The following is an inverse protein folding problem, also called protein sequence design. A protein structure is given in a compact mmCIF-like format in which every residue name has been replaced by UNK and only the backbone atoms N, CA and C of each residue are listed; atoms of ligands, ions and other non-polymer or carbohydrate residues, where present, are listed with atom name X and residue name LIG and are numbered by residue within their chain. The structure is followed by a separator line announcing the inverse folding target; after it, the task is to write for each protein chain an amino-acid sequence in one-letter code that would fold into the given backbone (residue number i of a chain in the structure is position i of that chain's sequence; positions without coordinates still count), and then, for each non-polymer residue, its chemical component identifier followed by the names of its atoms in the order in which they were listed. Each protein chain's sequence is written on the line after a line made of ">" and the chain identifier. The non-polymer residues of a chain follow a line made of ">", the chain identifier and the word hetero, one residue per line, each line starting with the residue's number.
data_IF_078633256931
#
_entry.id   IF_078633256931
#
_cell.length_a   1.000
_cell.length_b   1.000
_cell.length_c   1.000
_cell.angle_alpha   90.00
_cell.angle_beta   90.00
_cell.angle_gamma   90.00
#
_symmetry.space_group_name_H-M   'P 1'
#
loop_
_entity.id
_entity.type
_entity.pdbx_description
1 polymer ?
#
# COMPACT_ATOMS: atom_id res chain seq x y z
N UNK A 1 0.94 -3.36 -14.08
CA UNK A 1 1.20 -5.15 -13.45
C UNK A 1 1.71 -5.26 -12.10
N UNK A 2 2.34 -4.75 -11.96
CA UNK A 2 3.07 -5.26 -10.12
C UNK A 2 1.53 -4.31 -9.20
N UNK A 3 1.56 -3.49 -9.40
CA UNK A 3 0.40 -2.92 -8.27
C UNK A 3 -0.62 -3.83 -8.23
N UNK A 4 -1.00 -4.93 -9.36
CA UNK A 4 -2.52 -5.34 -9.35
C UNK A 4 -2.26 -6.31 -8.39
N UNK A 5 -0.61 -6.95 -8.42
CA UNK A 5 -0.19 -8.48 -7.82
C UNK A 5 -0.11 -7.99 -6.40
N UNK A 6 0.27 -6.84 -5.89
CA UNK A 6 0.08 -6.29 -4.95
C UNK A 6 -0.89 -5.95 -3.88
N UNK A 7 -1.48 -5.55 -4.47
CA UNK A 7 -3.29 -5.26 -4.49
C UNK A 7 -3.70 -6.77 -3.65
N UNK A 8 -3.69 -7.39 -4.53
CA UNK A 8 -4.16 -9.00 -4.52
C UNK A 8 -3.48 -10.08 -3.48
N UNK A 9 -2.11 -9.30 -2.92
CA UNK A 9 -1.64 -10.43 -1.98
C UNK A 9 -1.34 -9.30 -0.66
N UNK A 10 -0.61 -8.12 -0.45
CA UNK A 10 -0.58 -6.93 0.50
C UNK A 10 -1.80 -6.25 1.02
N UNK A 11 -2.68 -6.47 0.00
CA UNK A 11 -4.24 -6.38 0.13
C UNK A 11 -4.97 -6.81 0.95
N UNK A 12 -4.44 -8.06 1.21
CA UNK A 12 -4.95 -9.02 1.72
C UNK A 12 -4.27 -9.83 3.06
N UNK A 13 -3.36 -8.96 3.47
CA UNK A 13 -2.15 -9.18 4.66
C UNK A 13 -1.41 -10.79 4.06
N UNK A 14 -1.17 -11.03 2.71
CA UNK A 14 -0.78 -12.86 2.81
C UNK A 14 0.16 -12.16 1.61
N UNK A 15 1.59 -12.98 1.76
CA UNK A 15 2.83 -12.66 1.19
C UNK A 15 3.22 -13.04 -0.19
N UNK A 16 2.01 -14.14 -0.51
CA UNK A 16 1.73 -14.88 -1.77
C UNK A 16 0.26 -15.41 -2.05
N UNK A 17 0.06 -14.76 -3.21
CA UNK A 17 -1.55 -15.01 -3.48
C UNK A 17 -1.77 -16.43 -4.82
N UNK A 18 -2.68 -16.94 -5.15
CA UNK A 18 -3.30 -17.70 -6.45
C UNK A 18 -3.27 -16.64 -7.13
N UNK A 19 -2.86 -16.05 -8.10
CA UNK A 19 -3.09 -14.67 -9.27
C UNK A 19 -3.20 -16.05 -10.36
N UNK A 20 -4.57 -15.41 -11.34
CA UNK A 20 -4.49 -15.76 -12.38
C UNK A 20 -4.55 -14.62 -13.67
N UNK A 21 -4.54 -14.96 -14.82
CA UNK A 21 -3.90 -13.98 -15.61
C UNK A 21 -5.15 -13.13 -15.97
N UNK A 22 -6.63 -13.70 -16.09
CA UNK A 22 -8.16 -13.26 -16.14
C UNK A 22 -8.00 -11.99 -14.90
N UNK A 23 -7.41 -12.44 -13.84
CA UNK A 23 -8.06 -11.51 -13.05
C UNK A 23 -6.86 -10.46 -12.92
N UNK A 24 -5.83 -10.39 -13.69
CA UNK A 24 -4.82 -9.44 -13.77
C UNK A 24 -5.10 -8.43 -14.63
N UNK A 25 -5.79 -9.16 -16.07
CA UNK A 25 -6.41 -8.08 -17.01
C UNK A 25 -7.36 -7.71 -16.57
N UNK A 26 -8.46 -7.99 -15.72
CA UNK A 26 -9.70 -7.32 -15.28
C UNK A 26 -8.98 -6.16 -14.44
N UNK A 27 -7.54 -6.24 -13.97
CA UNK A 27 -7.75 -5.14 -12.62
C UNK A 27 -6.42 -4.16 -13.49
N UNK A 28 -5.94 -4.31 -14.56
CA UNK A 28 -5.08 -3.90 -15.41
C UNK A 28 -5.86 -2.88 -16.46
N UNK A 29 -6.94 -3.45 -16.97
CA UNK A 29 -7.60 -3.57 -18.09
C UNK A 29 -6.71 -3.47 -19.33
N UNK A 30 -5.83 -4.60 -19.69
CA UNK A 30 -5.19 -4.84 -20.35
C UNK A 30 -5.25 -6.43 -20.82
N UNK A 31 -5.10 -6.96 -22.20
CA UNK A 31 -5.55 -7.83 -22.53
C UNK A 31 -4.81 -9.36 -22.00
N UNK A 32 -5.14 -10.54 -22.01
CA UNK A 32 -4.25 -11.87 -20.70
C UNK A 32 -3.44 -11.61 -21.52
N UNK A 33 -2.68 -11.69 -22.35
CA UNK A 33 -1.68 -11.87 -22.89
C UNK A 33 -0.54 -11.38 -22.79
N UNK A 34 -0.56 -9.74 -22.62
CA UNK A 34 0.16 -8.73 -22.35
C UNK A 34 0.48 -8.86 -20.80
N UNK A 35 -0.37 -9.09 -20.07
CA UNK A 35 -0.36 -9.30 -18.94
C UNK A 35 0.33 -10.61 -18.49
N UNK A 36 0.11 -11.43 -18.95
CA UNK A 36 1.51 -12.68 -18.81
C UNK A 36 2.44 -12.81 -19.80
N UNK A 37 2.83 -11.66 -20.55
CA UNK A 37 4.00 -10.94 -21.36
C UNK A 37 5.05 -10.51 -19.55
N UNK A 38 4.05 -9.40 -19.09
CA UNK A 38 4.90 -8.47 -18.57
C UNK A 38 4.69 -9.39 -16.89
N UNK A 39 3.85 -9.86 -16.73
CA UNK A 39 4.25 -10.92 -15.40
C UNK A 39 5.79 -12.13 -15.24
N UNK A 40 5.75 -12.33 -16.38
CA UNK A 40 6.87 -13.32 -16.67
C UNK A 40 8.30 -12.47 -16.73
N UNK A 41 8.26 -11.29 -17.30
CA UNK A 41 9.29 -9.71 -17.09
C UNK A 41 9.25 -9.33 -15.71
N UNK A 42 8.34 -9.45 -15.22
CA UNK A 42 8.48 -9.39 -13.11
C UNK A 42 9.09 -10.40 -12.58
N UNK A 43 8.69 -11.99 -12.95
CA UNK A 43 9.81 -12.80 -12.62
C UNK A 43 10.89 -12.85 -12.85
N UNK A 44 11.49 -12.65 -13.99
CA UNK A 44 12.74 -12.73 -14.96
C UNK A 44 13.41 -11.69 -14.02
N UNK A 45 12.82 -10.51 -13.80
CA UNK A 45 13.76 -9.49 -12.98
C UNK A 45 13.88 -9.89 -11.61
N UNK A 46 13.43 -10.75 -11.23
CA UNK A 46 13.13 -10.81 -9.85
C UNK A 46 12.43 -10.21 -9.07
N UNK A 47 11.87 -9.25 -9.40
CA UNK A 47 10.52 -8.57 -8.21
C UNK A 47 9.66 -9.01 -7.63
N UNK A 48 9.09 -10.03 -8.54
CA UNK A 48 7.94 -10.92 -7.90
C UNK A 48 8.55 -12.65 -7.76
N UNK A 49 8.39 -13.38 -7.18
CA UNK A 49 8.72 -14.51 -6.66
C UNK A 49 7.78 -15.15 -7.38
N UNK A 50 8.09 -16.46 -7.37
CA UNK A 50 6.99 -18.05 -7.91
C UNK A 50 7.05 -18.69 -7.36
N UNK A 51 6.10 -19.37 -6.17
CA UNK A 51 6.60 -20.36 -5.20
C UNK A 51 4.55 -21.21 -5.26
N UNK A 52 5.13 -22.72 -5.42
CA UNK A 52 4.00 -23.58 -5.60
C UNK A 52 2.73 -22.83 -6.04
N UNK A 53 3.09 -22.34 -7.51
CA UNK A 53 1.94 -22.26 -8.69
C UNK A 53 1.64 -20.57 -7.75
N UNK A 54 1.65 -19.90 -6.80
CA UNK A 54 1.48 -18.86 -6.38
C UNK A 54 2.65 -17.55 -6.40
N UNK A 55 1.83 -16.41 -6.75
CA UNK A 55 2.71 -14.91 -6.73
C UNK A 55 3.06 -14.11 -5.83
N UNK A 56 4.19 -13.58 -5.48
CA UNK A 56 4.26 -12.46 -4.17
C UNK A 56 5.66 -11.58 -4.96
N UNK A 57 5.52 -10.59 -4.21
CA UNK A 57 6.61 -9.39 -4.48
C UNK A 57 7.82 -10.21 -4.04
N UNK A 58 9.00 -9.87 -4.59
CA UNK A 58 10.70 -10.29 -3.65
C UNK A 58 10.68 -9.21 -2.81
N UNK A 59 10.73 -9.74 -1.41
CA UNK A 59 11.35 -8.77 -0.33
C UNK A 59 12.46 -8.38 -0.38
N UNK A 60 13.37 -8.88 -1.20
CA UNK A 60 15.02 -9.16 -1.07
C UNK A 60 15.79 -8.17 -2.19
N UNK A 61 15.45 -6.96 -1.80
CA UNK A 61 15.55 -5.78 -3.36
C UNK A 61 16.94 -5.92 -3.84
N UNK A 62 17.78 -6.18 -3.38
CA UNK A 62 19.31 -6.71 -4.12
C UNK A 62 19.45 -7.87 -4.79
N UNK A 63 18.23 -8.53 -4.94
CA UNK A 63 18.19 -9.67 -6.18
C UNK A 63 16.99 -8.97 -7.20
N UNK A 64 16.79 -7.58 -7.09
CA UNK A 64 16.08 -7.37 -8.36
C UNK A 64 17.42 -6.88 -9.60
N UNK A 65 16.73 -7.35 -10.83
CA UNK A 65 17.70 -6.88 -11.90
C UNK A 65 17.00 -6.02 -12.76
N UNK A 66 16.90 -4.78 -12.28
CA UNK A 66 16.41 -3.80 -12.83
C UNK A 66 17.56 -2.85 -14.00
N UNK A 67 16.87 -3.79 -14.94
CA UNK A 67 17.71 -3.07 -16.60
C UNK A 67 18.37 -1.60 -16.37
N UNK A 68 19.67 -1.19 -16.32
CA UNK A 68 20.08 0.48 -16.21
C UNK A 68 19.55 1.22 -17.25
N UNK A 69 18.65 1.33 -17.69
CA UNK A 69 18.69 2.43 -18.93
C UNK A 69 20.28 3.30 -18.66
N UNK A 70 20.73 3.07 -19.57
CA UNK A 70 21.81 3.70 -20.02
C UNK A 70 20.98 5.50 -20.23
N UNK A 71 21.48 5.96 -19.04
CA UNK A 71 21.22 7.38 -19.02
C UNK A 71 21.88 8.56 -20.16
N UNK A 72 21.22 8.28 -21.21
CA UNK A 72 21.09 9.65 -21.66
C UNK A 72 20.50 10.44 -20.91
N UNK A 73 20.77 11.08 -19.59
CA UNK A 73 19.72 12.09 -18.78
C UNK A 73 19.17 13.35 -19.77
N UNK A 74 17.79 12.99 -20.27
CA UNK A 74 17.08 14.23 -20.87
C UNK A 74 18.09 15.59 -20.63
N UNK A 75 18.93 15.74 -21.58
CA UNK A 75 19.07 17.14 -21.29
C UNK A 75 17.99 18.20 -20.86
N UNK A 76 18.67 19.04 -19.23
CA UNK A 76 17.31 19.82 -19.11
C UNK A 76 17.37 21.21 -20.05
N UNK A 77 15.92 21.33 -20.95
CA UNK A 77 15.55 21.89 -22.02
C UNK A 77 14.70 23.21 -21.39
N UNK A 78 15.18 24.04 -21.32
CA UNK A 78 14.55 25.47 -20.82
C UNK A 78 13.55 25.70 -20.63
N UNK A 79 13.65 26.28 -19.05
CA UNK A 79 12.50 27.01 -18.71
C UNK A 79 11.24 27.77 -19.68
N UNK A 80 10.44 27.14 -19.67
CA UNK A 80 9.20 27.43 -20.64
C UNK A 80 7.84 26.96 -19.92
N UNK A 81 7.76 27.93 -19.36
CA UNK A 81 6.50 28.05 -18.72
C UNK A 81 5.02 27.26 -19.49
N UNK A 82 4.73 26.36 -19.11
CA UNK A 82 4.17 25.42 -19.61
C UNK A 82 3.10 25.26 -17.99
N UNK A 83 1.79 26.09 -18.45
CA UNK A 83 0.60 26.59 -16.98
C UNK A 83 0.48 24.95 -17.21
N UNK A 84 0.62 23.97 -15.88
CA UNK A 84 0.39 22.99 -15.11
C UNK A 84 -1.67 22.91 -15.32
N UNK A 85 -2.37 22.47 -15.94
CA UNK A 85 -3.67 22.27 -15.90
C UNK A 85 -4.03 21.56 -14.97
N UNK A 86 -4.88 22.04 -13.84
CA UNK A 86 -4.98 21.69 -12.31
C UNK A 86 -5.88 19.96 -13.15
N UNK A 87 -6.05 19.12 -13.04
CA UNK A 87 -6.81 18.22 -13.39
C UNK A 87 -5.72 16.82 -12.38
N UNK A 88 -6.02 16.92 -11.14
CA UNK A 88 -6.20 15.86 -9.76
C UNK A 88 -6.71 16.57 -9.06
N UNK A 89 -7.93 16.46 -8.27
CA UNK A 89 -8.69 16.34 -7.44
C UNK A 89 -7.91 15.49 -6.35
N UNK A 90 -7.11 16.62 -5.47
CA UNK A 90 -6.78 16.08 -4.28
C UNK A 90 -7.80 16.08 -2.80
N UNK A 91 -7.57 14.93 -2.40
CA UNK A 91 -8.43 14.27 -1.81
C UNK A 91 -8.15 14.33 -0.58
N UNK A 92 -7.20 15.42 0.17
CA UNK A 92 -6.69 15.68 1.03
C UNK A 92 -6.96 15.95 2.56
N UNK A 93 -8.67 16.35 2.12
CA UNK A 93 -9.71 16.31 3.08
C UNK A 93 -10.06 15.14 4.20
N UNK A 94 -9.70 13.94 3.91
CA UNK A 94 -10.27 12.79 4.33
C UNK A 94 -10.03 11.99 5.57
N UNK A 95 -8.26 12.17 4.90
CA UNK A 95 -7.35 11.76 6.16
C UNK A 95 -7.11 11.91 7.47
N UNK A 96 -7.08 13.61 7.03
CA UNK A 96 -6.50 14.21 8.88
C UNK A 96 -7.95 14.13 9.61
N UNK A 97 -9.30 13.64 8.94
CA UNK A 97 -10.79 13.89 9.80
C UNK A 97 -9.93 12.41 10.73
N UNK A 98 -9.90 11.34 9.76
CA UNK A 98 -10.01 9.87 10.13
C UNK A 98 -9.33 9.90 11.50
N UNK A 99 -8.14 10.47 11.66
CA UNK A 99 -6.56 9.99 12.35
C UNK A 99 -6.99 11.19 13.84
N UNK A 100 -7.73 12.31 13.71
CA UNK A 100 -8.12 13.43 14.42
C UNK A 100 -9.90 12.38 15.34
N UNK A 101 -10.23 12.23 14.97
CA UNK A 101 -11.16 10.99 15.30
C UNK A 101 -11.03 10.01 15.76
N UNK A 102 -9.68 9.28 15.43
CA UNK A 102 -9.12 7.63 16.04
C UNK A 102 -8.72 8.62 17.56
N UNK A 103 -7.67 9.85 17.37
CA UNK A 103 -6.91 9.84 18.40
C UNK A 103 -8.10 10.56 19.44
N UNK A 104 -9.28 11.25 19.29
CA UNK A 104 -10.04 11.63 20.49
C UNK A 104 -11.04 10.40 21.10
N UNK A 105 -10.86 9.36 20.17
CA UNK A 105 -11.90 8.19 20.79
C UNK A 105 -10.71 7.59 21.52
N UNK A 106 -9.45 7.25 21.50
CA UNK A 106 -8.57 6.95 22.33
C UNK A 106 -8.64 7.74 24.14
N UNK A 107 -8.44 9.34 23.33
CA UNK A 107 -8.64 9.95 24.69
C UNK A 107 -9.82 9.77 25.52
N UNK A 108 -10.63 9.55 24.82
CA UNK A 108 -11.92 9.36 25.61
C UNK A 108 -11.75 8.07 26.68
N UNK A 109 -10.97 7.21 26.02
CA UNK A 109 -11.01 5.73 26.36
C UNK A 109 -10.11 5.94 27.86
N UNK A 110 -8.76 6.63 27.87
CA UNK A 110 -7.80 6.35 28.79
C UNK A 110 -8.67 7.16 30.04
N UNK A 111 -9.04 8.49 29.68
CA UNK A 111 -9.85 9.08 30.49
C UNK A 111 -11.19 8.56 31.52
N UNK A 112 -11.58 7.48 30.74
CA UNK A 112 -12.96 6.66 31.09
C UNK A 112 -12.04 5.78 32.00
N UNK A 113 -11.47 4.85 31.50
CA UNK A 113 -10.85 4.31 32.42
C UNK A 113 -9.79 4.58 33.73
N UNK A 114 -9.33 5.88 34.02
CA UNK A 114 -9.05 6.89 34.59
C UNK A 114 -9.92 6.90 35.71
N UNK A 115 -10.95 7.26 35.15
CA UNK A 115 -12.45 7.83 36.09
C UNK A 115 -12.69 6.78 36.80
N UNK A 116 -12.80 5.33 35.97
CA UNK A 116 -12.97 3.79 36.65
C UNK A 116 -12.17 3.13 37.47
N UNK A 117 -11.09 3.65 37.10
CA UNK A 117 -10.00 3.01 38.55
C UNK A 117 -9.88 3.94 39.56
N UNK A 118 -10.47 5.45 39.86
CA UNK A 118 -10.30 6.58 41.07
C UNK A 118 -11.77 5.56 41.83
N UNK A 119 -13.08 5.30 40.91
CA UNK A 119 -14.31 5.05 41.10
C UNK A 119 -14.07 3.75 42.53
N UNK A 120 -13.68 2.46 41.48
CA UNK A 120 -13.20 1.66 42.32
C UNK A 120 -12.48 1.67 43.66
N UNK A 121 -10.94 2.65 43.41
CA UNK A 121 -10.28 2.82 44.78
C UNK A 121 -11.21 3.65 45.90
N UNK A 122 -12.06 4.29 45.36
CA UNK A 122 -12.71 5.40 46.64
C UNK A 122 -13.90 3.73 46.66
N UNK A 123 -14.39 3.31 46.45
CA UNK A 123 -15.71 2.09 46.56
C UNK A 123 -14.74 1.38 47.60
N UNK A 124 -13.17 0.56 47.53
CA UNK A 124 -12.63 -0.27 48.30
C UNK A 124 -12.77 0.94 49.92
N UNK A 125 -12.26 2.14 49.93
CA UNK A 125 -12.28 2.93 51.24
C UNK A 125 -13.39 3.14 51.93
N UNK A 126 -14.65 2.72 51.31
CA UNK A 126 -15.95 3.30 52.18
C UNK A 126 -16.47 2.05 52.97
N UNK A 127 -15.53 0.76 52.95
CA UNK A 127 -16.41 -0.22 53.40
C UNK A 127 -15.45 -0.74 54.44
N UNK A 128 -14.57 -0.30 55.14
CA UNK A 128 -13.59 -0.69 56.32
C UNK A 128 -13.91 0.00 57.94
#
# INVERSE_FOLDING_TARGET
>A
MLLAILRKTYGWNKPMDRITDSQLSEITKLPVKRCNEAKLELVRMNIIKQQGGMFGPNKNISEWCIPQNEGKSPKTRDKTSLKLGDCYPSNRGTQRHYYKRKRKIIRQRILMFDSLSSISFNAVVYHS
#
